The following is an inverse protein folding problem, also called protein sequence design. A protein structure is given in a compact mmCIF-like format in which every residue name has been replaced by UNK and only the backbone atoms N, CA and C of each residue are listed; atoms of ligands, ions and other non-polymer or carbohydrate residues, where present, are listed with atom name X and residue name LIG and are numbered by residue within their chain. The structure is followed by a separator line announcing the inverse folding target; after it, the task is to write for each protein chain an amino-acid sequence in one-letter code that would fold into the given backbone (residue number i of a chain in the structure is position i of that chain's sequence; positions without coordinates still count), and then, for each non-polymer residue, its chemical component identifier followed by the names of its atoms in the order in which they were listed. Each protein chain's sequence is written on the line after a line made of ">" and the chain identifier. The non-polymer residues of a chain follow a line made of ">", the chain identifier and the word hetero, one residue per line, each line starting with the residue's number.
data_IF_842421610404
#
_entry.id   IF_842421610404
#
_cell.length_a   1.000
_cell.length_b   1.000
_cell.length_c   1.000
_cell.angle_alpha   90.00
_cell.angle_beta   90.00
_cell.angle_gamma   90.00
#
_symmetry.space_group_name_H-M   'P 1'
#
loop_
_entity.id
_entity.type
_entity.pdbx_description
1 polymer ?
#
# COMPACT_ATOMS: atom_id res chain seq x y z
N UNK A 1 13.16 -11.07 -3.03
CA UNK A 1 13.20 -9.51 -2.94
C UNK A 1 11.41 -9.59 -1.79
N UNK A 2 10.91 -9.51 -1.15
CA UNK A 2 9.74 -9.46 -0.89
C UNK A 2 9.09 -7.96 -1.69
N UNK A 3 8.64 -8.00 -2.80
CA UNK A 3 8.05 -6.70 -2.90
C UNK A 3 7.15 -6.22 -1.85
N UNK A 4 7.56 -4.91 -1.19
CA UNK A 4 6.45 -4.42 0.32
C UNK A 4 5.62 -3.98 -0.41
N UNK A 5 4.50 -4.72 -0.17
CA UNK A 5 3.20 -4.89 -0.74
C UNK A 5 2.34 -3.89 0.26
N UNK A 6 2.35 -2.53 -0.56
CA UNK A 6 2.17 -1.19 0.79
C UNK A 6 0.59 -1.65 0.42
N UNK A 7 0.13 -1.57 2.07
CA UNK A 7 -1.49 -1.04 2.13
C UNK A 7 -1.77 -0.02 1.43
N UNK A 8 -2.91 -0.47 0.67
CA UNK A 8 -3.43 1.04 -0.50
C UNK A 8 -4.54 1.13 -0.17
N UNK A 9 -5.04 2.58 -0.11
CA UNK A 9 -6.14 3.15 0.76
C UNK A 9 -7.26 2.25 -0.20
N UNK A 10 -8.29 2.36 0.02
CA UNK A 10 -9.71 1.81 -0.69
C UNK A 10 -10.18 3.29 -1.26
N UNK A 11 -10.59 3.15 -2.34
CA UNK A 11 -11.18 4.49 -3.19
C UNK A 11 -12.75 4.81 -2.40
N UNK A 12 -12.89 3.67 -1.71
CA UNK A 12 -14.42 3.77 -0.99
C UNK A 12 -14.67 4.05 0.09
N UNK A 13 -13.57 3.90 1.21
CA UNK A 13 -13.46 3.80 2.73
C UNK A 13 -12.41 4.55 2.60
N UNK A 14 -11.46 5.06 2.25
CA UNK A 14 -9.99 5.18 2.89
C UNK A 14 -9.11 4.59 3.21
N UNK A 15 -9.76 2.97 3.79
CA UNK A 15 -8.68 2.77 4.92
C UNK A 15 -8.05 1.57 3.48
N UNK A 16 -6.67 1.94 4.09
CA UNK A 16 -5.71 0.52 3.85
C UNK A 16 -5.69 -0.56 4.00
N UNK A 17 -6.87 -1.24 4.69
CA UNK A 17 -6.43 -2.48 4.96
C UNK A 17 -7.35 -3.88 4.16
N UNK A 18 -6.27 -4.12 3.32
CA UNK A 18 -6.46 -5.18 1.91
C UNK A 18 -6.24 -6.81 2.62
N UNK A 19 -7.20 -6.92 1.89
CA UNK A 19 -6.86 -8.81 2.11
C UNK A 19 -6.92 -9.08 0.29
N UNK A 20 -5.24 -9.59 0.68
CA UNK A 20 -4.27 -10.01 -0.83
C UNK A 20 -4.30 -11.62 -0.99
N UNK A 21 -4.37 -12.24 -1.95
CA UNK A 21 -4.31 -13.82 -1.96
C UNK A 21 -2.51 -14.08 -2.09
N UNK A 22 -2.47 -15.41 -1.49
CA UNK A 22 -0.89 -15.65 -1.45
C UNK A 22 0.21 -15.59 -2.51
N UNK A 23 1.23 -15.05 -2.61
CA UNK A 23 1.89 -15.11 -3.75
C UNK A 23 1.17 -13.51 -4.50
N UNK A 24 0.61 -12.82 -4.51
CA UNK A 24 -0.29 -11.71 -5.19
C UNK A 24 0.83 -10.66 -5.57
N UNK A 25 0.93 -10.89 -6.97
CA UNK A 25 2.03 -9.80 -7.68
C UNK A 25 1.05 -8.88 -8.63
N UNK A 26 0.96 -7.80 -7.85
CA UNK A 26 -0.03 -6.59 -8.73
C UNK A 26 0.53 -6.25 -10.54
N UNK A 27 1.39 -6.94 -10.85
CA UNK A 27 1.94 -6.65 -12.31
C UNK A 27 1.45 -8.11 -12.82
N UNK A 28 1.25 -8.97 -12.85
CA UNK A 28 1.13 -10.16 -13.25
C UNK A 28 -0.66 -10.51 -13.22
N UNK A 29 -0.99 -11.01 -14.76
CA UNK A 29 -2.20 -11.60 -14.85
C UNK A 29 -2.04 -13.38 -14.53
N UNK A 30 -3.22 -13.65 -13.94
CA UNK A 30 -4.52 -13.23 -13.46
C UNK A 30 -3.91 -11.99 -12.26
N UNK A 31 -4.78 -10.80 -12.00
CA UNK A 31 -4.55 -10.06 -10.90
C UNK A 31 -4.72 -10.37 -9.41
N UNK A 32 -6.11 -11.14 -9.41
CA UNK A 32 -5.97 -11.88 -8.12
C UNK A 32 -7.24 -11.26 -7.27
N UNK A 33 -7.81 -11.59 -6.80
CA UNK A 33 -9.23 -11.03 -5.92
C UNK A 33 -8.16 -10.44 -4.65
N UNK A 34 -8.50 -8.81 -4.93
CA UNK A 34 -7.92 -8.27 -3.66
C UNK A 34 -9.23 -7.41 -3.29
N UNK A 35 -9.36 -7.33 -1.99
CA UNK A 35 -10.77 -6.99 -1.29
C UNK A 35 -10.38 -5.99 -0.39
N UNK A 36 -11.37 -4.94 0.49
CA UNK A 36 -10.53 -4.38 1.31
C UNK A 36 -11.66 -5.08 2.51
N UNK A 37 -10.89 -4.65 3.44
CA UNK A 37 -11.87 -5.82 4.75
C UNK A 37 -12.77 -4.74 5.66
N UNK A 38 -12.31 -3.74 5.25
CA UNK A 38 -13.77 -2.92 6.34
C UNK A 38 -15.51 -2.29 4.95
N UNK A 39 -15.10 -2.09 3.70
CA UNK A 39 -15.91 -1.87 3.42
C UNK A 39 -16.51 -3.28 1.93
N UNK A 40 -15.74 -4.18 1.88
CA UNK A 40 -16.03 -5.45 0.99
C UNK A 40 -15.09 -5.07 -0.36
N UNK A 41 -14.98 -4.11 -0.80
CA UNK A 41 -15.28 -3.48 -2.64
C UNK A 41 -13.48 -4.07 -2.93
N UNK A 42 -14.39 -4.44 -4.10
CA UNK A 42 -13.14 -5.46 -4.45
C UNK A 42 -12.07 -4.95 -5.30
N UNK A 43 -11.00 -4.26 -5.29
CA UNK A 43 -10.46 -3.81 -6.60
C UNK A 43 -9.73 -4.50 -7.54
N UNK A 44 -10.41 -3.71 -8.66
CA UNK A 44 -9.81 -3.54 -10.07
C UNK A 44 -7.93 -3.70 -9.83
N UNK A 45 -7.04 -4.52 -11.37
CA UNK A 45 -5.83 -4.17 -11.44
C UNK A 45 -5.27 -2.47 -11.33
N UNK A 46 -6.53 -1.87 -12.21
CA UNK A 46 -6.00 -0.57 -12.57
C UNK A 46 -6.28 0.70 -11.49
N UNK A 47 -7.01 -0.05 -10.17
CA UNK A 47 -7.32 0.60 -9.26
C UNK A 47 -6.60 0.64 -7.77
N UNK A 48 -6.08 -0.92 -8.06
CA UNK A 48 -4.79 -1.00 -7.13
C UNK A 48 -3.72 -0.30 -7.32
N UNK A 49 -3.08 -0.36 -8.60
CA UNK A 49 -2.07 0.21 -9.62
C UNK A 49 -2.23 1.65 -9.33
N UNK A 50 -2.91 2.30 -9.44
CA UNK A 50 -3.23 3.87 -8.88
C UNK A 50 -2.76 3.88 -7.67
N UNK A 51 -3.29 3.09 -6.92
CA UNK A 51 -3.52 3.58 -4.93
C UNK A 51 -1.72 3.27 -4.80
N UNK A 52 -1.08 2.70 -5.69
CA UNK A 52 0.47 2.11 -5.19
C UNK A 52 1.34 3.19 -5.70
N UNK A 53 0.65 3.82 -7.03
CA UNK A 53 1.15 5.05 -7.78
C UNK A 53 1.60 6.18 -7.05
N UNK A 54 -0.23 6.56 -6.09
CA UNK A 54 -0.13 7.29 -4.66
C UNK A 54 0.68 7.15 -3.87
N UNK A 55 0.91 6.12 -3.39
CA UNK A 55 1.68 5.84 -2.18
C UNK A 55 3.44 5.82 -2.55
N UNK A 56 3.56 5.61 -3.77
CA UNK A 56 5.26 5.86 -3.81
C UNK A 56 5.09 7.11 -4.20
N UNK A 57 4.17 8.16 -4.99
CA UNK A 57 4.50 9.54 -5.03
C UNK A 57 4.90 10.02 -3.51
N UNK A 58 3.89 9.79 -2.48
CA UNK A 58 4.10 10.38 -0.94
C UNK A 58 5.37 10.03 -0.47
N UNK A 59 5.71 8.84 -0.66
CA UNK A 59 6.77 8.47 -0.24
C UNK A 59 8.36 8.87 -0.68
N UNK A 60 7.93 8.99 -2.28
CA UNK A 60 9.40 10.50 -2.42
C UNK A 60 8.79 11.47 -1.98
N UNK A 61 8.04 12.28 -2.21
CA UNK A 61 7.76 13.77 -0.99
C UNK A 61 8.26 13.30 0.25
N UNK A 62 8.20 12.47 1.09
CA UNK A 62 8.48 12.15 2.64
C UNK A 62 9.31 11.90 2.53
N UNK A 63 10.23 11.07 2.00
CA UNK A 63 12.08 11.19 1.92
C UNK A 63 12.68 11.94 1.48
N UNK A 64 11.92 13.41 1.47
CA UNK A 64 12.94 15.12 1.76
C UNK A 64 12.87 15.24 3.13
N UNK A 65 11.96 14.65 4.11
CA UNK A 65 11.83 15.25 5.65
C UNK A 65 11.10 13.97 6.83
N UNK A 66 12.02 13.24 7.39
CA UNK A 66 11.76 12.73 9.05
C UNK A 66 12.61 11.41 9.23
N UNK A 67 13.55 11.76 9.19
CA UNK A 67 15.18 10.72 10.22
C UNK A 67 13.84 11.06 11.40
N UNK A 68 13.04 9.68 11.75
CA UNK A 68 12.71 9.41 12.91
C UNK A 68 13.77 8.73 13.70
N UNK A 69 14.65 9.63 13.99
CA UNK A 69 15.53 9.11 15.00
C UNK A 69 15.53 9.40 16.51
N UNK A 70 15.19 8.76 17.87
CA UNK A 70 14.72 9.47 18.37
C UNK A 70 16.00 9.52 18.93
N UNK A 71 16.57 10.43 19.29
CA UNK A 71 18.09 10.42 20.24
C UNK A 71 18.03 9.94 21.68
N UNK A 72 18.99 8.75 21.74
CA UNK A 72 19.22 8.47 23.44
C UNK A 72 20.03 9.25 23.81
N UNK A 73 19.34 10.23 24.94
CA UNK A 73 19.83 10.92 25.79
C UNK A 73 21.12 10.19 26.90
N UNK A 74 22.09 10.29 26.40
CA UNK A 74 23.16 10.02 27.73
C UNK A 74 23.42 10.48 28.73
N UNK A 75 23.26 9.40 29.92
CA UNK A 75 23.12 9.82 31.64
C UNK A 75 24.44 10.41 31.76
#
# INVERSE_FOLDING_TARGET
>A
MAKSLYPVPCPRCDEAQNVLPGGFDPEQAPFGPVTCMVCGHSFTQDEYRQGMAEIAAKRNAAQGGASNVVPLRPN
#
